data_IF_707322193401
#
_entry.id   IF_707322193401
#
_cell.length_a   1.000
_cell.length_b   1.000
_cell.length_c   1.000
_cell.angle_alpha   90.00
_cell.angle_beta   90.00
_cell.angle_gamma   90.00
#
_symmetry.space_group_name_H-M   'P 1'
#
loop_
_entity.id
_entity.type
_entity.pdbx_description
1 polymer ?
#
# COMPACT_ATOMS: atom_id res chain seq x y z
N UNK A 1 23.16 13.92 20.34
CA UNK A 1 21.91 14.20 20.90
C UNK A 1 20.80 15.00 20.46
N UNK A 2 20.21 14.04 19.59
CA UNK A 2 19.37 14.73 18.35
C UNK A 2 18.15 15.73 19.47
N UNK A 3 18.05 16.91 19.40
CA UNK A 3 17.16 17.72 19.99
C UNK A 3 15.78 17.00 19.03
N UNK A 4 14.74 16.39 19.64
CA UNK A 4 13.34 16.18 18.85
C UNK A 4 12.84 17.46 18.59
N UNK A 5 12.61 17.85 17.29
CA UNK A 5 11.97 19.32 16.82
C UNK A 5 10.55 19.19 17.77
N UNK A 6 10.23 20.06 18.37
CA UNK A 6 9.32 20.26 18.97
C UNK A 6 8.61 21.26 17.60
N UNK A 7 7.72 20.30 16.91
CA UNK A 7 6.65 20.71 15.92
C UNK A 7 5.88 21.66 16.87
N UNK A 8 6.29 23.10 16.70
CA UNK A 8 5.49 24.20 17.08
C UNK A 8 4.05 23.63 15.70
N UNK A 9 3.12 23.06 15.82
CA UNK A 9 2.74 22.97 14.41
C UNK A 9 1.64 24.35 14.85
N UNK A 10 1.89 25.75 14.25
CA UNK A 10 1.24 26.56 14.42
C UNK A 10 0.16 26.37 12.44
N UNK A 11 -0.74 24.96 13.16
CA UNK A 11 -1.53 24.30 12.36
C UNK A 11 -2.94 25.49 11.81
N UNK A 12 -2.97 25.33 10.39
CA UNK A 12 -4.47 25.71 9.79
C UNK A 12 -5.59 25.41 11.26
N UNK A 13 -6.91 25.69 11.22
CA UNK A 13 -7.62 25.20 12.12
C UNK A 13 -8.38 23.92 11.09
N UNK A 14 -8.13 24.49 9.84
CA UNK A 14 -8.95 23.82 8.55
C UNK A 14 -7.87 22.79 7.79
N UNK A 15 -7.59 21.48 8.40
CA UNK A 15 -6.70 20.30 7.94
C UNK A 15 -7.26 19.26 7.66
N UNK A 16 -7.22 18.06 6.55
CA UNK A 16 -7.12 17.12 6.41
C UNK A 16 -5.66 16.25 6.29
N UNK A 17 -5.55 15.71 7.39
CA UNK A 17 -4.23 15.02 7.12
C UNK A 17 -4.28 13.56 6.54
N UNK A 18 -3.75 13.00 5.51
CA UNK A 18 -4.52 11.60 4.84
C UNK A 18 -2.68 10.72 5.00
N UNK A 19 -2.99 10.16 5.96
CA UNK A 19 -2.41 9.73 7.25
C UNK A 19 -2.06 7.73 6.28
N UNK A 20 -0.46 7.47 6.01
CA UNK A 20 -0.38 6.03 5.82
C UNK A 20 -0.43 5.34 7.30
N UNK A 21 -1.18 4.03 7.97
CA UNK A 21 -1.16 3.50 8.99
C UNK A 21 -0.26 2.62 8.40
N UNK A 22 0.61 2.39 7.62
CA UNK A 22 1.68 0.99 7.67
C UNK A 22 0.73 0.20 7.51
N UNK A 23 1.19 -1.44 7.36
CA UNK A 23 0.29 -2.60 6.72
C UNK A 23 -0.28 -3.25 7.48
N UNK A 24 -0.36 -2.84 8.73
CA UNK A 24 -1.34 -3.78 10.54
C UNK A 24 -0.40 -3.17 11.41
N UNK A 25 0.10 -3.50 12.09
CA UNK A 25 0.43 -3.28 13.83
C UNK A 25 1.01 -1.95 13.79
N UNK A 26 0.49 -1.55 15.07
CA UNK A 26 0.63 0.42 15.38
C UNK A 26 2.66 0.51 15.32
N UNK A 27 3.68 -0.47 15.49
CA UNK A 27 4.33 -0.73 15.34
C UNK A 27 5.36 -0.01 13.80
N UNK A 28 4.01 -0.29 12.65
CA UNK A 28 4.61 0.29 11.86
C UNK A 28 4.39 2.03 11.24
N UNK A 29 3.62 2.47 12.50
CA UNK A 29 3.27 4.11 11.99
C UNK A 29 4.53 4.68 12.09
N UNK A 30 4.74 5.75 11.24
CA UNK A 30 5.86 6.89 11.47
C UNK A 30 5.36 7.51 12.47
N UNK A 31 6.53 8.31 13.37
CA UNK A 31 6.08 8.72 14.18
C UNK A 31 5.32 9.85 14.08
N UNK A 32 5.30 11.05 13.16
CA UNK A 32 4.73 11.57 12.23
C UNK A 32 3.07 11.15 12.50
N UNK A 33 2.83 10.39 11.76
CA UNK A 33 1.61 9.30 12.11
C UNK A 33 0.42 9.33 13.06
N UNK A 34 1.40 8.59 14.09
CA UNK A 34 1.13 8.78 15.38
C UNK A 34 1.09 10.26 16.28
N UNK A 35 1.79 10.73 16.17
CA UNK A 35 1.33 12.31 16.23
C UNK A 35 0.05 13.00 15.80
N UNK A 36 -0.16 12.80 14.51
CA UNK A 36 -1.06 13.28 13.85
C UNK A 36 -2.46 12.61 14.33
N UNK A 37 -2.59 11.42 14.56
CA UNK A 37 -3.30 10.04 15.43
C UNK A 37 -4.17 10.69 16.82
N UNK A 38 -3.02 10.99 17.45
CA UNK A 38 -3.19 11.74 18.87
C UNK A 38 -3.99 12.93 18.88
N UNK A 39 -3.72 13.90 17.93
CA UNK A 39 -4.29 14.95 18.12
C UNK A 39 -5.62 15.34 17.26
N UNK A 40 -5.95 14.56 16.62
CA UNK A 40 -7.05 14.46 15.55
C UNK A 40 -8.44 14.70 16.03
N UNK A 41 -9.19 15.70 15.51
CA UNK A 41 -10.59 15.91 16.16
C UNK A 41 -11.69 15.09 15.37
N UNK A 42 -11.30 14.48 14.48
CA UNK A 42 -12.07 13.63 13.44
C UNK A 42 -11.17 12.69 12.88
N UNK A 43 -11.88 11.11 12.93
CA UNK A 43 -10.77 10.45 12.16
C UNK A 43 -11.77 9.14 11.25
N UNK A 44 -11.55 9.67 9.84
CA UNK A 44 -12.10 8.46 8.87
C UNK A 44 -11.45 7.92 8.33
N UNK A 45 -12.14 6.46 7.28
CA UNK A 45 -11.23 5.52 6.46
C UNK A 45 -12.10 4.47 6.02
N UNK A 46 -11.86 3.71 5.42
CA UNK A 46 -12.74 1.84 6.07
C UNK A 46 -12.53 1.01 7.02
N UNK A 47 -13.17 0.29 7.58
CA UNK A 47 -13.77 0.16 8.52
C UNK A 47 -12.73 -0.63 8.82
N UNK A 48 -12.09 -1.61 8.11
CA UNK A 48 -11.56 -2.26 8.66
C UNK A 48 -9.38 -2.22 8.92
N UNK A 49 -9.63 -0.32 8.50
CA UNK A 49 -8.45 0.16 9.07
C UNK A 49 -8.60 1.10 10.12
N UNK A 50 -9.74 1.57 10.56
CA UNK A 50 -10.33 2.26 11.69
C UNK A 50 -10.07 1.27 12.67
N UNK A 51 -10.71 -0.71 12.75
CA UNK A 51 -10.09 -1.25 14.02
C UNK A 51 -9.05 -1.85 13.95
N UNK A 52 -7.99 -1.22 13.09
CA UNK A 52 -6.52 -1.97 13.19
C UNK A 52 -5.93 -0.02 14.50
N UNK A 53 -6.23 1.09 14.63
CA UNK A 53 -6.29 2.11 15.40
C UNK A 53 -6.58 2.51 16.25
N UNK A 54 -8.41 2.32 16.16
CA UNK A 54 -9.19 3.21 17.37
C UNK A 54 -8.80 2.36 18.75
N UNK A 55 -8.61 1.39 19.08
CA UNK A 55 -7.88 1.17 20.72
C UNK A 55 -7.11 1.95 20.61
N UNK A 56 -5.45 2.09 20.45
CA UNK A 56 -4.79 3.42 20.49
C UNK A 56 -4.95 4.48 20.58
N UNK A 57 -5.63 4.88 19.70
CA UNK A 57 -5.46 6.43 19.38
C UNK A 57 -7.89 6.72 19.54
N UNK A 58 -7.83 7.15 21.01
CA UNK A 58 -9.35 7.31 20.95
C UNK A 58 -9.46 8.86 20.62
N UNK A 59 -10.73 9.15 19.65
CA UNK A 59 -11.18 10.04 19.05
C UNK A 59 -12.57 10.07 19.19
N UNK A 60 -12.96 11.75 19.46
CA UNK A 60 -14.66 11.74 19.81
C UNK A 60 -15.29 11.22 18.53
N UNK A 61 -14.51 11.51 17.24
CA UNK A 61 -15.94 11.09 16.18
C UNK A 61 -14.87 10.37 15.13
N UNK A 62 -15.70 9.04 14.76
CA UNK A 62 -14.79 8.49 13.64
C UNK A 62 -16.38 8.14 12.63
N UNK A 63 -15.58 8.08 11.58
CA UNK A 63 -16.28 8.03 10.53
C UNK A 63 -15.75 6.79 9.31
N UNK A 64 -16.45 5.66 9.23
CA UNK A 64 -16.52 4.71 8.48
C UNK A 64 -17.35 4.44 6.90
N UNK A 65 -16.71 4.46 5.91
CA UNK A 65 -17.88 3.83 4.72
C UNK A 65 -17.57 2.57 4.00
N UNK A 66 -18.22 1.65 3.65
CA UNK A 66 -17.53 0.25 3.00
C UNK A 66 -16.77 0.73 1.92
N UNK A 67 -16.14 -0.38 1.27
CA UNK A 67 -15.71 -0.36 -0.27
C UNK A 67 -16.74 0.70 -1.23
N UNK A 68 -15.83 1.28 -1.99
CA UNK A 68 -16.66 1.96 -3.19
C UNK A 68 -17.33 3.34 -2.84
N UNK A 69 -16.97 3.58 -1.82
CA UNK A 69 -17.44 5.24 -1.17
C UNK A 69 -16.39 5.61 -1.10
N UNK A 70 -15.44 5.64 -1.63
CA UNK A 70 -14.39 6.32 -1.24
C UNK A 70 -14.33 7.89 -1.31
N UNK A 71 -15.24 8.43 -2.91
CA UNK A 71 -15.82 9.82 -2.67
C UNK A 71 -16.48 10.64 -1.52
N UNK A 72 -17.43 9.81 -0.74
CA UNK A 72 -17.93 9.49 -0.01
C UNK A 72 -17.36 10.55 1.38
N UNK A 73 -16.50 9.54 1.84
CA UNK A 73 -15.53 9.60 2.80
C UNK A 73 -14.27 11.08 2.31
N UNK A 74 -13.89 11.18 1.22
CA UNK A 74 -13.18 12.82 0.95
C UNK A 74 -14.08 13.54 0.91
N UNK A 75 -15.42 13.66 0.85
CA UNK A 75 -16.26 14.99 1.02
C UNK A 75 -16.44 15.30 2.02
N UNK A 76 -16.85 13.63 2.93
CA UNK A 76 -17.15 14.02 4.65
C UNK A 76 -15.98 14.82 5.37
N UNK A 77 -14.55 14.44 5.03
CA UNK A 77 -13.53 14.83 5.42
C UNK A 77 -13.15 16.18 5.04
N UNK A 78 -13.30 16.92 3.98
CA UNK A 78 -13.28 17.85 3.56
C UNK A 78 -14.04 18.61 4.46
N UNK A 79 -15.38 18.55 4.20
CA UNK A 79 -16.55 19.31 4.53
C UNK A 79 -16.26 19.03 6.36
N UNK A 80 -15.93 17.79 6.98
CA UNK A 80 -15.61 18.19 8.59
C UNK A 80 -14.05 19.23 8.83
N UNK A 81 -13.17 19.56 7.96
CA UNK A 81 -12.00 20.15 8.34
C UNK A 81 -12.68 21.73 8.32
N UNK A 82 -13.38 21.96 6.87
CA UNK A 82 -13.85 23.25 6.53
C UNK A 82 -14.32 23.80 7.69
N UNK A 83 -14.63 23.00 8.73
CA UNK A 83 -15.75 23.61 10.02
C UNK A 83 -14.81 24.13 11.35
N UNK A 84 -13.62 24.05 11.04
CA UNK A 84 -12.57 24.28 11.94
C UNK A 84 -11.42 22.90 12.33
N UNK A 85 -12.24 22.02 12.28
CA UNK A 85 -11.20 20.65 12.89
C UNK A 85 -10.00 20.07 12.06
N UNK A 86 -9.00 19.27 12.95
CA UNK A 86 -8.31 18.58 12.68
C UNK A 86 -9.06 17.37 12.26
N UNK A 87 -9.16 16.79 10.50
CA UNK A 87 -9.21 15.50 10.93
C UNK A 87 -8.77 14.54 10.01
N UNK A 88 -8.36 13.17 10.51
CA UNK A 88 -7.46 12.30 10.31
C UNK A 88 -8.38 11.68 8.96
N UNK A 89 -7.26 11.48 7.46
CA UNK A 89 -8.42 10.27 6.66
C UNK A 89 -6.78 8.72 7.05
N UNK A 90 -7.26 8.16 7.31
CA UNK A 90 -6.45 6.64 7.72
C UNK A 90 -6.50 5.74 6.12
N UNK A 91 -4.95 5.40 5.92
CA UNK A 91 -4.75 4.46 4.82
C UNK A 91 -4.10 3.51 4.90
N UNK A 92 -4.61 2.13 4.68
CA UNK A 92 -2.99 1.15 4.74
C UNK A 92 -2.21 1.61 3.85
N UNK A 93 -1.14 1.21 4.53
CA UNK A 93 -0.06 1.07 3.87
C UNK A 93 0.58 2.74 3.47
N UNK A 94 0.38 3.33 2.70
CA UNK A 94 1.39 4.45 2.20
C UNK A 94 -0.35 5.48 1.85
N UNK A 95 -0.19 6.71 2.05
CA UNK A 95 -1.39 7.17 1.72
C UNK A 95 -1.41 7.45 0.24
N UNK A 96 -0.43 7.72 -0.47
CA UNK A 96 -0.24 8.10 -1.59
C UNK A 96 0.23 7.03 -2.14
N UNK A 97 0.56 5.96 -2.46
CA UNK A 97 0.59 4.50 -3.10
C UNK A 97 -0.84 3.46 -3.13
N UNK A 98 -1.32 4.10 -3.77
CA UNK A 98 -2.97 3.51 -4.18
C UNK A 98 -4.16 3.65 -2.78
N UNK A 99 -3.48 4.47 -2.08
CA UNK A 99 -4.17 5.27 -1.05
C UNK A 99 -5.25 6.45 -1.71
N UNK A 100 -5.62 7.25 -0.33
CA UNK A 100 -6.79 7.77 -0.53
C UNK A 100 -6.24 10.20 -0.79
N UNK A 101 -4.91 10.01 -1.24
CA UNK A 101 -4.09 11.00 -0.68
C UNK A 101 -4.61 12.14 -2.27
N UNK A 102 -4.90 11.11 -3.44
CA UNK A 102 -5.03 11.83 -4.81
C UNK A 102 -6.87 12.01 -4.48
N UNK A 103 -7.75 11.08 -4.38
CA UNK A 103 -8.95 11.90 -4.32
C UNK A 103 -8.95 13.01 -3.45
N UNK A 104 -8.36 12.97 -2.25
CA UNK A 104 -8.97 14.02 -1.15
C UNK A 104 -8.15 15.23 -1.86
N UNK A 105 -6.82 15.28 -2.40
CA UNK A 105 -6.15 16.76 -2.60
C UNK A 105 -7.13 17.17 -4.90
N UNK A 106 -7.65 15.95 -5.17
CA UNK A 106 -8.40 16.44 -6.54
C UNK A 106 -9.95 17.07 -6.16
N UNK A 107 -10.64 16.57 -4.71
CA UNK A 107 -11.93 17.53 -3.87
C UNK A 107 -11.78 18.28 -3.34
N UNK A 108 -10.35 18.45 -3.02
CA UNK A 108 -10.09 19.97 -1.98
C UNK A 108 -9.82 20.86 -3.09
N UNK A 109 -9.97 21.17 -4.25
CA UNK A 109 -10.18 22.53 -5.41
C UNK A 109 -11.58 22.79 -4.82
N UNK A 110 -12.62 22.34 -4.40
CA UNK A 110 -13.94 22.70 -4.02
C UNK A 110 -13.62 23.34 -2.55
N UNK A 111 -12.60 23.29 -1.61
CA UNK A 111 -12.38 23.71 -0.18
C UNK A 111 -11.18 24.59 -0.44
N UNK A 112 -11.28 25.78 -0.58
CA UNK A 112 -10.06 26.75 -0.94
C UNK A 112 -9.53 26.66 0.89
N UNK A 113 -9.98 26.93 1.17
CA UNK A 113 -9.63 27.71 2.69
C UNK A 113 -9.49 26.07 3.78
N UNK A 114 -9.74 25.06 2.89
CA UNK A 114 -8.81 23.32 3.78
C UNK A 114 -7.31 22.91 3.62
N UNK A 115 -6.75 22.96 4.43
CA UNK A 115 -5.28 22.07 4.09
C UNK A 115 -5.35 20.88 4.08
N UNK A 116 -4.58 20.30 2.98
CA UNK A 116 -4.17 19.04 2.93
C UNK A 116 -2.80 18.71 2.80
N UNK A 117 -2.85 17.51 3.84
CA UNK A 117 -1.47 17.45 4.06
C UNK A 117 -1.32 16.05 4.13
N UNK A 118 -0.42 15.40 3.51
CA UNK A 118 -0.07 14.21 3.01
C UNK A 118 0.86 12.96 4.07
N UNK A 119 0.68 12.34 5.08
CA UNK A 119 1.25 11.77 5.86
C UNK A 119 1.72 10.25 5.39
N UNK A 120 3.34 10.07 5.02
CA UNK A 120 3.83 8.96 4.67
C UNK A 120 3.81 7.63 5.55
N UNK A 121 3.47 6.32 4.62
CA UNK A 121 3.34 5.17 5.56
C UNK A 121 3.84 4.04 4.82
N UNK A 122 4.20 2.95 5.72
CA UNK A 122 5.13 1.91 5.15
C UNK A 122 3.91 1.49 4.10
N UNK A 123 4.53 1.38 2.55
CA UNK A 123 3.47 0.50 1.63
C UNK A 123 3.73 -0.62 2.13
N UNK A 124 2.89 -1.68 1.48
CA UNK A 124 3.07 -3.20 1.56
C UNK A 124 4.80 -3.72 0.32
N UNK A 125 4.37 -2.80 -0.05
CA UNK A 125 5.89 -3.32 -1.14
C UNK A 125 6.84 -3.29 -0.28
N UNK A 126 7.36 -2.43 0.09
CA UNK A 126 8.44 -2.04 1.21
C UNK A 126 8.44 -3.21 2.71
N UNK A 127 7.39 -3.28 3.31
CA UNK A 127 7.03 -4.03 4.58
C UNK A 127 6.98 -5.35 4.43
N UNK A 128 6.21 -6.31 3.38
CA UNK A 128 6.15 -7.58 2.83
C UNK A 128 8.03 -8.05 2.05
N UNK A 129 8.44 -7.33 1.32
CA UNK A 129 9.30 -7.02 1.13
C UNK A 129 10.23 -7.95 1.80
N UNK A 130 10.30 -6.31 3.05
CA UNK A 130 11.42 -7.01 4.22
C UNK A 130 10.90 -8.79 5.01
N UNK A 131 9.62 -8.47 4.84
CA UNK A 131 9.63 -10.32 4.95
C UNK A 131 10.26 -11.50 4.69
N UNK A 132 9.93 -10.59 3.15
CA UNK A 132 11.09 -11.55 2.19
C UNK A 132 12.37 -12.24 2.16
N UNK A 133 12.74 -11.01 2.58
CA UNK A 133 14.21 -10.84 2.58
C UNK A 133 14.43 -9.49 1.59
N UNK A 134 15.31 -9.25 0.65
CA UNK A 134 15.76 -8.28 -0.14
C UNK A 134 15.20 -8.37 -1.66
N UNK A 135 13.88 -8.57 -1.81
CA UNK A 135 13.51 -8.56 -3.47
C UNK A 135 13.53 -7.50 -4.21
N UNK A 136 13.54 -6.44 -3.72
CA UNK A 136 13.54 -4.91 -4.44
C UNK A 136 14.34 -4.04 -4.36
N UNK A 137 15.94 -4.86 -3.68
CA UNK A 137 17.06 -4.22 -3.44
C UNK A 137 17.79 -3.60 -5.03
N UNK A 138 16.92 -4.07 -6.29
CA UNK A 138 17.63 -3.30 -7.83
C UNK A 138 16.36 -2.43 -8.12
N UNK A 139 16.04 -2.06 -9.39
CA UNK A 139 14.95 -1.25 -9.94
C UNK A 139 13.48 -2.22 -9.86
N UNK A 140 12.42 -1.70 -9.74
CA UNK A 140 11.66 -2.31 -9.29
C UNK A 140 10.42 -1.38 -9.68
N UNK A 141 9.00 -1.71 -9.52
CA UNK A 141 8.06 -1.07 -10.14
C UNK A 141 6.53 -2.01 -8.81
N UNK A 142 5.70 -0.84 -8.92
CA UNK A 142 4.65 -1.50 -7.90
C UNK A 142 3.21 -1.26 -9.32
N UNK A 143 2.90 -2.56 -9.24
CA UNK A 143 1.54 -2.79 -10.40
C UNK A 143 0.30 -3.19 -9.28
N UNK A 144 -1.04 -2.28 -9.69
CA UNK A 144 -2.11 -2.86 -9.34
C UNK A 144 -2.62 -3.79 -10.45
N UNK A 145 -3.13 -4.98 -9.97
CA UNK A 145 -3.80 -5.49 -10.76
C UNK A 145 -5.78 -5.60 -10.48
N UNK A 146 -6.02 -4.42 -9.81
CA UNK A 146 -7.26 -3.96 -10.03
C UNK A 146 -7.58 -3.09 -10.86
N UNK A 147 -8.76 -3.92 -11.70
CA UNK A 147 -9.34 -2.90 -13.23
C UNK A 147 -10.06 -2.17 -12.42
N UNK A 148 -10.79 -1.73 -11.36
CA UNK A 148 -11.77 -0.87 -11.31
C UNK A 148 -11.64 0.39 -11.96
N UNK A 149 -10.48 1.13 -11.80
CA UNK A 149 -10.24 2.41 -12.39
C UNK A 149 -9.11 2.49 -13.42
N UNK A 150 -8.56 1.70 -13.51
CA UNK A 150 -7.50 1.30 -14.92
C UNK A 150 -7.95 0.15 -15.66
N UNK A 151 -8.25 0.50 -16.90
CA UNK A 151 -8.32 -0.92 -17.95
C UNK A 151 -7.58 -2.20 -17.49
N UNK A 152 -8.14 -2.97 -17.76
CA UNK A 152 -7.12 -3.86 -18.00
C UNK A 152 -5.66 -4.11 -19.22
N UNK A 153 -6.59 -3.76 -20.64
CA UNK A 153 -5.21 -3.68 -21.41
C UNK A 153 -4.36 -2.44 -20.95
N UNK A 154 -4.64 -1.73 -20.05
CA UNK A 154 -3.21 -0.38 -19.58
C UNK A 154 -2.64 -1.62 -18.38
N UNK A 155 -2.93 -2.32 -17.73
CA UNK A 155 -2.39 -3.22 -16.68
C UNK A 155 -1.90 -4.65 -17.68
N UNK A 156 -1.85 -5.00 -18.16
CA UNK A 156 -1.10 -5.80 -19.08
C UNK A 156 0.15 -5.06 -20.05
N UNK A 157 -0.62 -4.11 -20.37
CA UNK A 157 0.85 -3.35 -21.16
C UNK A 157 2.04 -3.40 -20.15
N UNK A 158 1.61 -2.57 -18.74
CA UNK A 158 2.30 -2.46 -17.81
C UNK A 158 3.06 -3.64 -17.38
N UNK A 159 2.74 -4.96 -17.17
CA UNK A 159 3.39 -6.41 -16.53
C UNK A 159 4.55 -6.66 -17.74
N UNK A 160 3.79 -6.52 -19.45
CA UNK A 160 4.59 -6.62 -19.85
C UNK A 160 6.02 -5.73 -20.20
N UNK A 161 5.88 -4.97 -20.00
CA UNK A 161 6.59 -3.85 -20.21
C UNK A 161 8.04 -4.19 -18.90
N UNK A 162 7.49 -4.35 -17.54
CA UNK A 162 8.09 -4.84 -16.16
C UNK A 162 8.98 -6.27 -16.49
N UNK A 163 8.50 -7.20 -17.76
CA UNK A 163 8.61 -8.40 -18.03
C UNK A 163 10.02 -8.33 -18.61
N UNK A 164 9.96 -7.37 -19.78
CA UNK A 164 10.55 -6.79 -20.63
C UNK A 164 12.09 -6.10 -20.53
N UNK A 165 11.70 -5.18 -19.37
CA UNK A 165 12.42 -4.26 -18.45
C UNK A 165 13.03 -5.13 -17.61
N UNK A 166 12.78 -6.32 -17.32
CA UNK A 166 13.49 -7.03 -16.09
C UNK A 166 13.73 -6.48 -15.09
N UNK A 167 12.40 -5.79 -14.52
CA UNK A 167 11.92 -4.85 -13.53
C UNK A 167 11.50 -6.30 -12.26
N UNK A 168 12.19 -6.12 -10.87
CA UNK A 168 11.48 -6.68 -9.70
C UNK A 168 10.09 -6.07 -9.84
N UNK A 169 8.74 -6.62 -9.36
CA UNK A 169 7.78 -6.25 -9.03
C UNK A 169 7.09 -6.48 -8.06
N UNK A 170 6.26 -5.35 -7.32
CA UNK A 170 5.64 -6.09 -6.37
C UNK A 170 3.58 -5.72 -6.86
N UNK A 171 3.10 -7.06 -6.80
CA UNK A 171 2.00 -6.94 -6.99
C UNK A 171 1.00 -6.70 -6.11
N UNK A 172 -0.16 -5.76 -6.18
CA UNK A 172 -0.99 -5.09 -5.59
C UNK A 172 -2.27 -6.04 -5.81
N UNK A 173 -3.43 -6.12 -5.00
CA UNK A 173 -4.76 -6.78 -5.59
C UNK A 173 -4.81 -7.86 -6.55
N UNK A 174 -4.14 -8.87 -6.05
CA UNK A 174 -3.81 -10.25 -7.04
C UNK A 174 -5.48 -10.64 -7.24
N UNK A 175 -5.64 -10.61 -6.35
CA UNK A 175 -7.27 -11.52 -6.72
C UNK A 175 -8.41 -10.66 -5.23
N UNK A 176 -9.65 -11.02 -5.87
CA UNK A 176 -11.14 -10.65 -5.12
C UNK A 176 -12.21 -11.79 -5.69
N UNK A 177 -12.91 -11.56 -5.11
CA UNK A 177 -14.42 -12.00 -5.02
C UNK A 177 -14.86 -12.10 -6.76
N UNK A 178 -14.93 -10.80 -7.57
CA UNK A 178 -14.99 -10.71 -8.27
C UNK A 178 -14.18 -10.70 -9.54
N UNK A 179 -12.87 -11.12 -9.29
CA UNK A 179 -11.56 -11.66 -9.86
C UNK A 179 -10.84 -12.20 -9.61
N UNK A 180 -11.23 -13.66 -9.43
CA UNK A 180 -9.87 -14.98 -8.69
C UNK A 180 -8.93 -15.14 -9.68
N UNK A 181 -9.03 -14.72 -11.06
CA UNK A 181 -7.67 -15.19 -11.87
C UNK A 181 -6.94 -14.41 -12.18
N UNK A 182 -7.01 -13.10 -11.80
CA UNK A 182 -6.09 -11.99 -12.10
C UNK A 182 -4.59 -12.14 -12.23
N UNK A 183 -4.18 -12.65 -10.48
CA UNK A 183 -2.64 -13.33 -10.68
C UNK A 183 -2.41 -14.26 -11.57
N UNK A 184 -3.35 -15.50 -12.31
CA UNK A 184 -3.02 -16.64 -13.16
C UNK A 184 -2.86 -15.70 -14.50
N UNK A 185 -3.95 -14.51 -15.02
CA UNK A 185 -3.43 -13.54 -16.12
C UNK A 185 -2.23 -13.04 -16.25
N UNK A 186 -1.52 -12.44 -14.53
CA UNK A 186 -0.60 -11.36 -14.96
C UNK A 186 0.80 -12.35 -14.76
N UNK A 187 0.44 -13.43 -14.30
CA UNK A 187 1.72 -14.62 -14.74
C UNK A 187 2.22 -15.10 -16.42
N UNK A 188 0.85 -15.33 -16.49
CA UNK A 188 0.69 -15.68 -18.01
C UNK A 188 1.54 -14.80 -19.23
N UNK A 189 1.13 -13.38 -18.85
CA UNK A 189 1.61 -11.56 -19.11
C UNK A 189 2.86 -12.01 -19.45
N UNK A 190 3.16 -12.10 -17.93
CA UNK A 190 4.79 -11.86 -17.32
C UNK A 190 5.85 -12.95 -18.32
N UNK A 191 5.39 -14.20 -18.29
CA UNK A 191 5.61 -15.44 -18.90
C UNK A 191 6.13 -15.44 -20.87
N UNK A 192 4.93 -14.48 -21.11
CA UNK A 192 4.52 -14.23 -22.83
C UNK A 192 5.89 -13.36 -23.07
N UNK A 193 5.90 -12.58 -22.37
CA UNK A 193 7.12 -10.93 -22.58
C UNK A 193 8.74 -11.20 -21.42
N UNK A 194 8.76 -12.40 -21.00
CA UNK A 194 10.19 -12.91 -21.40
C UNK A 194 10.76 -13.49 -19.88
N UNK A 195 9.50 -13.44 -18.94
CA UNK A 195 9.91 -13.96 -17.47
C UNK A 195 9.67 -15.28 -17.37
N UNK A 196 11.05 -16.51 -17.46
CA UNK A 196 11.21 -17.68 -17.04
C UNK A 196 10.23 -18.51 -15.95
N UNK A 197 10.14 -19.30 -16.08
CA UNK A 197 8.97 -20.04 -15.21
C UNK A 197 9.66 -20.57 -14.24
N UNK A 198 11.08 -20.43 -13.76
CA UNK A 198 11.64 -20.60 -12.82
C UNK A 198 12.02 -19.12 -12.16
N UNK A 199 11.99 -18.06 -12.69
CA UNK A 199 12.25 -16.52 -12.14
C UNK A 199 11.20 -16.77 -9.92
N UNK A 200 12.04 -16.53 -9.22
CA UNK A 200 12.13 -16.82 -7.85
C UNK A 200 11.07 -15.71 -7.79
N UNK A 201 9.57 -16.18 -6.66
CA UNK A 201 8.98 -15.50 -6.48
C UNK A 201 8.47 -15.46 -5.42
N UNK A 202 7.85 -14.25 -4.39
CA UNK A 202 7.36 -14.09 -3.25
C UNK A 202 6.19 -13.88 -3.16
N UNK A 203 5.31 -14.44 -2.11
CA UNK A 203 3.99 -14.12 -1.13
C UNK A 203 4.02 -13.63 0.05
N UNK A 204 3.26 -12.57 0.10
CA UNK A 204 3.19 -12.18 1.76
C UNK A 204 1.66 -11.92 2.02
N UNK A 205 1.14 -12.52 2.91
CA UNK A 205 -0.29 -12.48 3.53
C UNK A 205 -0.41 -11.72 4.66
N UNK A 206 -1.05 -10.84 5.38
CA UNK A 206 -1.59 -10.30 6.34
C UNK A 206 -0.26 -9.34 6.59
N UNK A 207 0.22 -8.76 5.84
CA UNK A 207 1.75 -8.13 6.59
C UNK A 207 1.56 -7.75 7.87
N UNK A 208 2.16 -7.19 8.92
CA UNK A 208 2.18 -6.56 9.85
C UNK A 208 0.71 -7.13 10.74
N UNK A 209 0.10 -8.17 10.52
CA UNK A 209 -1.60 -8.32 11.06
C UNK A 209 -0.68 -9.89 11.60
N UNK A 210 -2.13 -10.24 12.50
CA UNK A 210 -2.04 -11.72 13.11
C UNK A 210 -2.81 -12.51 11.70
N UNK A 211 -1.93 -13.91 11.40
CA UNK A 211 -2.13 -14.87 10.91
C UNK A 211 -0.51 -14.50 9.29
N UNK A 212 0.40 -13.93 9.89
CA UNK A 212 1.04 -12.76 8.85
C UNK A 212 1.49 -14.43 8.50
N UNK A 213 2.18 -14.64 6.87
CA UNK A 213 2.62 -15.76 6.48
C UNK A 213 3.10 -15.30 5.00
N UNK A 214 4.25 -16.23 4.65
CA UNK A 214 5.32 -16.15 3.27
C UNK A 214 5.84 -17.17 3.10
N UNK A 215 5.82 -17.22 1.41
CA UNK A 215 6.36 -18.01 0.58
C UNK A 215 7.21 -17.65 -0.54
N UNK A 216 8.60 -18.25 -0.27
CA UNK A 216 9.47 -18.12 -1.98
C UNK A 216 8.69 -19.52 -2.80
N UNK A 217 8.68 -18.74 -3.98
CA UNK A 217 8.30 -20.04 -4.73
C UNK A 217 8.33 -19.32 -6.27
N UNK A 218 8.36 -20.37 -6.97
CA UNK A 218 8.13 -19.93 -8.75
C UNK A 218 7.35 -19.06 -9.65
N UNK A 219 7.77 -18.98 -10.32
CA UNK A 219 6.82 -17.79 -11.34
C UNK A 219 5.72 -18.96 -11.78
N UNK A 220 6.48 -20.39 -12.42
CA UNK A 220 5.12 -21.48 -12.53
C UNK A 220 4.63 -21.99 -11.67
N UNK A 221 5.10 -22.06 -10.30
CA UNK A 221 3.94 -22.19 -8.83
C UNK A 221 3.21 -21.61 -8.59
N UNK A 222 3.80 -20.37 -8.85
CA UNK A 222 2.83 -18.86 -8.09
C UNK A 222 1.35 -19.32 -9.03
N UNK A 223 1.54 -19.46 -10.65
CA UNK A 223 0.39 -19.67 -11.47
C UNK A 223 -0.75 -20.14 -10.94
N UNK A 224 -0.81 -21.56 -10.32
CA UNK A 224 -1.57 -22.59 -10.02
C UNK A 224 -1.80 -22.13 -7.89
N UNK A 225 -1.32 -21.07 -7.47
CA UNK A 225 -0.92 -20.61 -5.93
C UNK A 225 -2.13 -20.00 -5.77
N UNK A 226 -3.01 -20.10 -4.89
CA UNK A 226 -4.35 -19.14 -4.63
C UNK A 226 -4.14 -17.90 -3.52
N UNK A 227 -4.20 -17.47 -3.56
CA UNK A 227 -4.03 -15.47 -3.25
C UNK A 227 -5.93 -15.01 -2.69
N UNK A 228 -5.44 -14.19 -2.28
CA UNK A 228 -6.50 -13.53 -1.46
C UNK A 228 -6.11 -11.20 -1.42
N UNK A 229 -7.08 -10.70 -1.25
CA UNK A 229 -6.92 -9.59 -1.59
C UNK A 229 -6.01 -8.97 -0.66
N UNK A 230 -5.68 -10.14 0.51
CA UNK A 230 -4.73 -9.55 1.71
C UNK A 230 -3.42 -9.87 1.03
N UNK A 231 -2.77 -10.62 0.68
CA UNK A 231 -1.77 -10.86 -0.63
C UNK A 231 -1.24 -10.05 -1.41
N UNK A 232 0.15 -9.49 -0.92
CA UNK A 232 1.11 -8.92 -1.81
C UNK A 232 2.27 -9.91 -2.54
N UNK A 233 2.06 -9.88 -3.45
CA UNK A 233 2.34 -10.60 -4.84
C UNK A 233 4.56 -9.94 -5.07
N UNK A 234 5.07 -10.57 -4.69
CA UNK A 234 6.65 -10.22 -5.77
C UNK A 234 7.49 -11.02 -6.45
N UNK A 235 7.44 -10.35 -7.42
CA UNK A 235 8.05 -10.92 -8.86
C UNK A 235 9.41 -10.58 -8.79
N UNK A 236 10.52 -11.85 -9.10
CA UNK A 236 12.10 -10.96 -9.31
C UNK A 236 12.30 -10.61 -10.33
N UNK A 237 13.76 -10.74 -10.67
CA UNK A 237 14.72 -10.14 -11.87
C UNK A 237 15.03 -11.23 -12.18
N UNK A 238 15.87 -11.48 -13.57
CA UNK A 238 16.86 -12.54 -13.84
C UNK A 238 17.91 -12.89 -13.08
N UNK A 239 18.34 -11.70 -11.76
CA UNK A 239 19.29 -12.38 -10.76
C UNK A 239 19.14 -12.40 -9.46
N UNK A 240 17.21 -12.15 -9.10
CA UNK A 240 16.54 -12.62 -8.20
C UNK A 240 17.00 -14.10 -7.79
N UNK A 241 17.14 -14.62 -6.69
CA UNK A 241 17.52 -15.97 -6.14
C UNK A 241 16.78 -16.20 -4.84
N UNK A 242 16.71 -17.36 -4.54
CA UNK A 242 16.52 -18.12 -3.13
C UNK A 242 17.58 -18.21 -2.21
N UNK A 243 17.64 -17.57 -1.01
CA UNK A 243 18.80 -17.79 -0.09
C UNK A 243 18.39 -18.26 0.49
N UNK A 244 18.45 -19.17 1.68
CA UNK A 244 18.69 -20.26 2.91
C UNK A 244 16.93 -19.45 3.48
N UNK A 245 16.12 -19.85 2.44
CA UNK A 245 14.39 -19.62 2.42
C UNK A 245 13.97 -18.05 2.41
N UNK A 246 15.04 -17.25 1.96
CA UNK A 246 14.57 -15.89 1.64
C UNK A 246 14.65 -15.67 0.02
N UNK A 247 13.85 -14.50 -0.09
CA UNK A 247 13.79 -14.43 -1.58
C UNK A 247 15.09 -12.69 -2.00
N UNK A 248 16.21 -12.79 -2.33
CA UNK A 248 17.46 -12.08 -2.73
C UNK A 248 17.34 -11.23 -4.01
N UNK A 249 17.19 -10.01 -4.09
CA UNK A 249 17.79 -9.50 -5.77
C UNK A 249 19.68 -9.14 -5.41
N UNK A 250 20.20 -10.03 -6.06
CA UNK A 250 21.78 -9.32 -5.58
C UNK A 250 22.13 -7.82 -6.38
N UNK A 251 22.65 -7.14 -5.75
CA UNK A 251 23.43 -5.51 -6.21
C UNK A 251 24.57 -5.81 -7.37
N UNK A 252 24.88 -7.25 -7.14
CA UNK A 252 26.45 -7.18 -8.06
C UNK A 252 27.84 -7.13 -7.01
N UNK A 253 27.63 -7.19 -5.61
CA UNK A 253 28.99 -7.16 -5.10
C UNK A 253 29.38 -8.27 -4.71
N UNK A 254 29.12 -9.00 -4.97
CA UNK A 254 29.60 -10.10 -4.96
C UNK A 254 30.07 -10.77 -6.57
N UNK A 255 30.96 -10.84 -6.95
CA UNK A 255 31.55 -11.91 -8.70
C UNK A 255 31.42 -13.28 -8.32
#
# INVERSE_FOLDING_TARGET
MFDPMEFEIDEPEKVVYVVGIGPGDVYYLTQEAQNVLEHADAICGYKLYLDLIEPEFPCEEYYSTGMTKEIDRCRWALEKANTGRRVVMVCSGDAGVYGMASPVLELAQDYPDVAVEVVPGLTAALSGGAVLGAPLAHDFCVISLSDRLTPWEVIEKRLACAAQGDFCAALYNPSSKGRPDYLQKAVRILRANGKAGDTVCGLVRNIGREGQSARVLTLAELENTPVDMFTTVYIGNSNTRALSGRMVTPRGYRK
#
